data_IF_275025262703
#
_entry.id   IF_275025262703
#
_cell.length_a   1.000
_cell.length_b   1.000
_cell.length_c   1.000
_cell.angle_alpha   90.00
_cell.angle_beta   90.00
_cell.angle_gamma   90.00
#
_symmetry.space_group_name_H-M   'P 1'
#
loop_
_entity.id
_entity.type
_entity.pdbx_description
1 polymer ?
#
# COMPACT_ATOMS: atom_id res chain seq x y z
N UNK A 1 1.86 15.49 -11.06
CA UNK A 1 0.57 16.19 -9.97
C UNK A 1 -0.27 15.80 -9.98
N UNK A 2 -1.29 15.06 -8.96
CA UNK A 2 -2.16 14.95 -8.95
C UNK A 2 -3.00 15.63 -8.08
N UNK A 3 -4.58 16.48 -8.07
CA UNK A 3 -4.84 16.64 -6.90
C UNK A 3 -5.58 15.78 -5.85
N UNK A 4 -5.81 15.45 -4.92
CA UNK A 4 -6.17 14.41 -3.98
C UNK A 4 -6.82 15.11 -2.72
N UNK A 5 -8.34 15.19 -3.24
CA UNK A 5 -9.60 15.46 -2.00
C UNK A 5 -9.54 14.16 -0.83
N UNK A 6 -8.91 14.05 0.80
CA UNK A 6 -8.80 13.36 1.37
C UNK A 6 -10.54 13.96 2.38
N UNK A 7 -11.45 13.18 2.34
CA UNK A 7 -12.57 13.43 2.79
C UNK A 7 -13.06 12.66 4.10
N UNK A 8 -13.48 13.13 5.10
CA UNK A 8 -13.91 13.02 6.59
C UNK A 8 -15.12 13.23 7.33
N UNK A 9 -15.53 12.76 7.87
CA UNK A 9 -16.97 13.73 8.82
C UNK A 9 -16.68 13.65 9.97
N UNK A 10 -17.34 15.02 10.68
CA UNK A 10 -17.64 14.99 12.18
C UNK A 10 -18.78 13.99 12.51
N UNK A 11 -19.47 13.45 11.88
CA UNK A 11 -20.28 12.23 12.51
C UNK A 11 -19.90 11.15 11.96
N UNK A 12 -18.55 10.65 11.51
CA UNK A 12 -17.88 9.58 11.47
C UNK A 12 -17.04 9.62 12.36
N UNK A 13 -17.06 8.64 13.57
CA UNK A 13 -15.87 8.11 14.66
C UNK A 13 -14.72 7.60 13.96
N UNK A 14 -14.37 6.77 13.13
CA UNK A 14 -13.79 5.82 12.70
C UNK A 14 -13.04 7.24 11.47
N UNK A 15 -13.56 8.02 10.59
CA UNK A 15 -12.81 9.10 9.80
C UNK A 15 -12.38 10.01 10.79
N UNK A 16 -12.93 10.78 12.20
CA UNK A 16 -12.37 11.34 12.71
C UNK A 16 -11.08 11.00 13.66
N UNK A 17 -10.58 9.63 13.92
CA UNK A 17 -9.75 8.54 14.54
C UNK A 17 -8.55 8.84 13.61
N UNK A 18 -8.74 8.68 12.58
CA UNK A 18 -7.67 8.35 11.04
C UNK A 18 -7.44 9.89 10.78
N UNK A 19 -8.05 10.63 10.91
CA UNK A 19 -7.91 12.14 10.51
C UNK A 19 -7.00 12.74 11.51
N UNK A 20 -7.34 12.46 12.91
CA UNK A 20 -6.17 12.84 14.21
C UNK A 20 -4.71 11.92 13.91
N UNK A 21 -4.77 10.52 13.68
CA UNK A 21 -3.85 10.17 13.44
C UNK A 21 -2.39 10.61 11.83
N UNK A 22 -3.76 10.84 10.93
CA UNK A 22 -3.04 11.38 9.61
C UNK A 22 -2.13 13.02 10.37
N UNK A 23 -2.70 13.78 11.03
CA UNK A 23 -2.48 15.33 10.92
C UNK A 23 -0.86 14.99 11.43
N UNK A 24 -1.15 13.57 12.63
CA UNK A 24 0.34 13.41 13.11
C UNK A 24 1.25 13.11 12.25
N UNK A 25 1.26 12.78 10.72
CA UNK A 25 2.12 11.88 9.84
C UNK A 25 2.52 12.79 8.82
N UNK A 26 2.04 13.21 8.89
CA UNK A 26 2.85 14.56 7.87
C UNK A 26 2.37 16.11 8.09
N UNK A 27 3.32 16.92 7.50
CA UNK A 27 2.86 18.70 7.80
C UNK A 27 1.92 18.80 6.80
N UNK A 28 0.63 19.24 7.98
CA UNK A 28 -0.41 19.84 7.28
C UNK A 28 -0.73 21.67 7.76
N UNK A 29 -0.92 22.13 6.64
CA UNK A 29 -1.41 24.03 7.19
C UNK A 29 -2.87 23.96 6.65
N UNK A 30 -3.31 24.83 7.82
CA UNK A 30 -4.67 25.42 7.68
C UNK A 30 -4.69 26.79 6.98
N UNK A 31 -5.67 26.64 6.00
CA UNK A 31 -6.05 27.71 4.89
C UNK A 31 -7.51 27.83 4.64
N UNK A 32 -8.04 28.66 5.16
CA UNK A 32 -9.77 28.61 4.97
C UNK A 32 -10.20 27.87 5.87
N UNK A 33 -11.43 27.84 5.58
CA UNK A 33 -12.72 26.69 6.37
C UNK A 33 -13.69 26.64 5.54
N UNK A 34 -14.65 25.53 5.94
CA UNK A 34 -15.29 24.97 5.05
C UNK A 34 -16.22 24.54 5.54
N UNK A 35 -17.98 24.67 5.86
CA UNK A 35 -18.58 24.68 6.65
C UNK A 35 -18.51 24.31 8.04
N UNK A 36 -17.64 25.55 8.84
CA UNK A 36 -17.40 25.44 9.91
C UNK A 36 -16.39 24.50 10.52
N UNK A 37 -15.63 23.99 9.74
CA UNK A 37 -14.45 23.47 9.74
C UNK A 37 -13.25 23.75 8.94
N UNK A 38 -12.08 23.38 9.57
CA UNK A 38 -10.74 24.13 8.77
C UNK A 38 -10.84 23.45 7.35
N UNK A 39 -9.86 23.74 6.69
CA UNK A 39 -9.30 23.09 5.34
C UNK A 39 -7.99 22.90 5.46
N UNK A 40 -7.08 22.07 5.55
CA UNK A 40 -6.07 21.41 5.91
C UNK A 40 -5.74 21.20 4.67
N UNK A 41 -4.03 21.82 3.99
CA UNK A 41 -3.62 20.94 2.71
C UNK A 41 -2.32 20.92 3.26
N UNK A 42 -1.48 19.82 2.54
CA UNK A 42 -0.17 19.14 2.54
C UNK A 42 0.29 19.04 1.05
N UNK A 43 1.35 18.79 0.95
CA UNK A 43 1.75 18.46 -0.29
C UNK A 43 2.73 16.82 -0.05
N UNK A 44 2.73 16.07 -0.59
CA UNK A 44 4.19 15.09 -1.20
C UNK A 44 4.62 15.22 -2.30
N UNK A 45 5.97 14.55 -2.40
CA UNK A 45 6.54 14.53 -3.48
C UNK A 45 5.49 14.55 -4.76
N UNK A 46 4.64 13.58 -4.77
CA UNK A 46 3.31 13.56 -6.43
C UNK A 46 2.29 14.15 -5.86
N UNK A 47 1.69 14.38 -4.79
CA UNK A 47 0.51 15.00 -4.91
C UNK A 47 0.97 15.90 -4.25
N UNK A 48 -0.63 16.99 -4.56
CA UNK A 48 -1.30 18.03 -3.48
C UNK A 48 -2.37 17.74 -2.95
N UNK A 49 -2.50 17.56 -1.82
CA UNK A 49 -3.86 17.19 -1.19
C UNK A 49 -4.28 18.22 -0.53
N UNK A 50 -5.89 18.33 -0.17
CA UNK A 50 -6.87 19.00 0.57
C UNK A 50 -7.57 17.91 1.26
N UNK A 51 -7.53 18.02 2.44
CA UNK A 51 -8.03 17.42 3.90
C UNK A 51 -9.37 18.35 4.35
N UNK A 52 -10.84 18.10 3.97
CA UNK A 52 -12.25 18.19 4.33
C UNK A 52 -13.24 17.81 5.31
N UNK A 53 -13.27 18.33 6.03
CA UNK A 53 -14.07 17.77 7.05
C UNK A 53 -15.77 18.01 6.53
N UNK A 54 -16.64 16.96 6.31
CA UNK A 54 -17.54 17.52 6.17
C UNK A 54 -18.53 17.55 7.32
N UNK A 55 -19.93 17.99 7.24
CA UNK A 55 -20.72 18.20 8.40
C UNK A 55 -21.62 16.87 8.34
N UNK A 56 -22.07 15.81 7.16
CA UNK A 56 -22.82 15.30 6.88
C UNK A 56 -22.14 13.88 7.03
N UNK A 57 -22.87 12.61 6.66
CA UNK A 57 -22.19 11.65 6.35
C UNK A 57 -21.86 11.70 4.83
N UNK A 58 -20.20 10.78 4.85
CA UNK A 58 -19.64 10.97 3.49
C UNK A 58 -19.81 10.00 2.29
N UNK A 59 -21.29 9.39 2.67
CA UNK A 59 -22.13 8.45 1.44
C UNK A 59 -23.00 9.35 1.34
N UNK A 60 -23.50 10.65 1.67
CA UNK A 60 -24.09 11.92 0.71
C UNK A 60 -23.81 12.78 0.78
N UNK A 61 -22.27 12.97 0.33
CA UNK A 61 -21.69 13.78 0.00
C UNK A 61 -21.42 14.29 -1.58
N UNK A 62 -22.63 14.54 -2.07
CA UNK A 62 -22.87 14.63 -4.00
C UNK A 62 -22.54 15.78 -4.26
N UNK A 63 -22.16 17.09 -3.45
CA UNK A 63 -22.34 18.63 -3.95
C UNK A 63 -20.43 18.36 -3.60
N UNK A 64 -19.44 17.31 -3.20
CA UNK A 64 -18.11 17.56 -3.08
C UNK A 64 -17.34 18.45 -4.33
N UNK A 65 -18.08 17.88 -5.91
CA UNK A 65 -17.79 18.25 -6.87
C UNK A 65 -17.93 19.80 -7.42
N UNK A 66 -18.87 20.55 -6.36
CA UNK A 66 -19.57 22.02 -6.60
C UNK A 66 -18.46 22.58 -5.64
N UNK A 67 -18.25 21.72 -4.43
CA UNK A 67 -17.56 22.55 -3.64
C UNK A 67 -15.75 22.95 -4.06
N UNK A 68 -15.27 21.65 -4.31
CA UNK A 68 -13.78 21.66 -5.07
C UNK A 68 -13.64 22.60 -5.77
N UNK A 69 -14.56 22.99 -6.80
CA UNK A 69 -14.58 24.12 -7.93
C UNK A 69 -14.51 25.34 -6.98
N UNK A 70 -15.50 25.52 -6.15
CA UNK A 70 -15.45 26.94 -5.33
C UNK A 70 -14.27 26.82 -4.36
N UNK A 71 -14.00 26.13 -4.03
CA UNK A 71 -12.10 26.11 -3.45
C UNK A 71 -11.28 26.28 -4.38
N UNK A 72 -11.52 25.99 -5.84
CA UNK A 72 -10.09 26.26 -6.52
C UNK A 72 -9.24 25.11 -6.42
N UNK A 73 -10.04 24.40 -6.34
CA UNK A 73 -8.76 22.66 -5.91
C UNK A 73 -9.62 21.64 -7.18
N UNK A 74 -8.53 21.05 -7.64
CA UNK A 74 -9.12 19.96 -8.97
C UNK A 74 -9.77 19.15 -8.43
N UNK A 75 -9.16 18.01 -7.18
CA UNK A 75 -9.77 17.24 -7.04
C UNK A 75 -9.81 16.02 -8.22
N UNK A 76 -8.35 15.84 -8.43
CA UNK A 76 -8.31 14.67 -9.62
C UNK A 76 -9.22 13.01 -9.22
N UNK A 77 -8.88 13.42 -7.74
CA UNK A 77 -9.49 12.12 -7.20
C UNK A 77 -9.64 12.41 -5.48
N UNK A 78 -10.85 11.94 -5.49
CA UNK A 78 -11.64 12.02 -3.53
C UNK A 78 -11.34 10.40 -2.98
N UNK A 79 -10.78 10.79 -1.74
CA UNK A 79 -10.19 9.44 -1.04
C UNK A 79 -11.02 9.78 0.55
N UNK A 80 -11.69 8.78 1.00
CA UNK A 80 -12.89 9.10 1.60
C UNK A 80 -12.28 8.17 2.80
N UNK A 81 -11.68 8.69 4.19
CA UNK A 81 -11.58 7.72 4.88
C UNK A 81 -12.79 7.97 6.14
N UNK A 82 -13.71 6.77 6.51
CA UNK A 82 -14.60 6.86 7.17
C UNK A 82 -15.14 4.78 7.87
N UNK A 83 -16.15 5.04 8.71
CA UNK A 83 -16.77 3.57 9.33
C UNK A 83 -17.27 2.87 8.10
N UNK A 84 -17.02 1.63 8.13
CA UNK A 84 -18.04 0.03 7.42
C UNK A 84 -17.88 -0.46 9.26
N UNK A 85 -19.82 -0.48 8.63
CA UNK A 85 -20.75 -0.88 9.57
C UNK A 85 -21.06 -1.88 8.84
N UNK A 86 -21.31 -3.37 10.06
CA UNK A 86 -21.70 -4.63 9.93
C UNK A 86 -22.50 -5.00 10.89
N UNK A 87 -23.17 -5.73 10.44
CA UNK A 87 -24.09 -6.49 11.66
C UNK A 87 -23.40 -7.90 11.53
N UNK A 88 -22.67 -8.50 10.78
CA UNK A 88 -21.57 -9.77 11.53
C UNK A 88 -20.49 -9.24 12.32
N UNK A 89 -20.44 -8.41 12.50
CA UNK A 89 -19.48 -7.35 13.51
C UNK A 89 -17.77 -8.38 13.57
N UNK A 90 -17.82 -8.60 12.30
CA UNK A 90 -16.20 -8.60 12.25
C UNK A 90 -15.66 -7.29 12.09
N UNK A 91 -14.31 -7.41 12.84
CA UNK A 91 -13.48 -6.61 12.60
C UNK A 91 -12.71 -6.53 10.95
N UNK A 92 -12.51 -5.16 10.60
CA UNK A 92 -12.16 -4.85 9.46
C UNK A 92 -11.96 -3.98 8.96
N UNK A 93 -10.14 -3.95 8.25
CA UNK A 93 -10.03 -2.19 7.40
C UNK A 93 -10.12 -2.77 5.79
N UNK A 94 -10.97 -1.72 5.20
CA UNK A 94 -11.69 -2.16 3.82
C UNK A 94 -11.30 -0.55 3.07
N UNK A 95 -11.55 -1.35 1.71
CA UNK A 95 -11.78 -0.51 0.21
C UNK A 95 -12.29 -0.81 -0.81
N UNK A 96 -13.31 0.13 -1.34
CA UNK A 96 -14.07 0.14 -2.60
C UNK A 96 -13.74 1.42 -3.23
N UNK A 97 -14.52 1.37 -3.93
CA UNK A 97 -15.77 2.20 -5.36
C UNK A 97 -16.69 2.26 -4.91
N UNK A 98 -17.38 3.36 -4.79
CA UNK A 98 -18.89 3.46 -4.23
C UNK A 98 -19.97 3.41 -5.37
N UNK A 99 -21.33 3.09 -5.33
CA UNK A 99 -22.26 2.88 -6.52
C UNK A 99 -23.30 1.86 -6.07
N UNK A 100 -24.17 2.57 -6.97
CA UNK A 100 -25.32 0.85 -6.56
C UNK A 100 -26.19 0.34 -7.79
N UNK A 101 -25.97 -0.40 -7.58
CA UNK A 101 -26.33 -1.52 -8.76
C UNK A 101 -28.02 -1.77 -9.46
N UNK A 102 -28.38 -1.43 -8.22
CA UNK A 102 -29.95 -1.33 -7.93
C UNK A 102 -30.42 -0.11 -7.26
N UNK A 103 -31.32 -0.15 -6.55
CA UNK A 103 -31.54 0.41 -5.73
C UNK A 103 -30.68 1.22 -4.97
N UNK A 104 -30.69 3.09 -4.77
CA UNK A 104 -29.82 3.60 -4.08
C UNK A 104 -30.43 4.05 -2.59
N UNK A 105 -30.08 3.12 -1.67
CA UNK A 105 -30.49 3.43 -0.17
C UNK A 105 -29.66 3.75 0.73
N UNK A 106 -28.68 4.26 0.10
CA UNK A 106 -27.49 5.01 1.13
C UNK A 106 -26.64 5.79 0.39
N UNK A 107 -27.58 6.89 -0.27
CA UNK A 107 -26.80 8.01 -1.39
C UNK A 107 -26.44 7.53 -2.46
N UNK A 108 -25.96 8.28 -3.48
CA UNK A 108 -25.99 8.05 -4.84
C UNK A 108 -27.05 8.24 -5.46
N UNK A 109 -27.25 7.56 -6.70
CA UNK A 109 -28.11 7.43 -7.41
C UNK A 109 -28.28 6.07 -7.64
N UNK A 110 -29.76 5.28 -8.08
CA UNK A 110 -30.40 4.12 -8.37
C UNK A 110 -29.42 3.76 -9.75
N UNK A 111 -29.30 2.96 -9.74
CA UNK A 111 -28.41 2.08 -11.09
C UNK A 111 -27.21 2.66 -11.99
N UNK A 112 -26.60 3.81 -10.47
CA UNK A 112 -25.49 4.63 -11.22
C UNK A 112 -24.33 3.79 -9.92
N UNK A 113 -22.88 3.85 -11.21
CA UNK A 113 -21.90 3.59 -10.60
C UNK A 113 -20.76 4.91 -10.10
N UNK A 114 -20.15 4.82 -9.34
CA UNK A 114 -19.33 5.80 -8.94
C UNK A 114 -18.46 5.90 -10.32
N UNK A 115 -16.57 6.16 -10.26
CA UNK A 115 -15.49 6.43 -10.89
C UNK A 115 -15.01 5.27 -10.10
N UNK A 116 -14.62 3.99 -10.74
CA UNK A 116 -14.08 3.43 -9.70
C UNK A 116 -12.29 3.49 -10.10
N UNK A 117 -11.18 3.61 -9.22
CA UNK A 117 -9.50 3.98 -9.51
C UNK A 117 -9.27 2.55 -9.18
N UNK A 118 -9.39 1.87 -10.31
CA UNK A 118 -8.93 0.06 -9.86
C UNK A 118 -7.73 0.04 -9.33
N UNK A 119 -6.43 1.02 -10.05
CA UNK A 119 -4.92 0.95 -9.87
C UNK A 119 -5.04 1.34 -8.20
N UNK A 120 -5.22 2.46 -8.42
CA UNK A 120 -5.45 2.94 -6.79
C UNK A 120 -5.67 2.07 -5.46
N UNK A 121 -7.21 1.68 -5.94
CA UNK A 121 -7.89 0.25 -5.02
C UNK A 121 -6.97 -0.86 -4.94
N UNK A 122 -6.22 -1.05 -6.20
CA UNK A 122 -5.15 -2.31 -5.56
C UNK A 122 -3.87 -1.95 -4.81
N UNK A 123 -3.63 -0.74 -4.83
CA UNK A 123 -2.61 0.03 -4.02
C UNK A 123 -2.92 -0.05 -2.33
N UNK A 124 -4.32 0.41 -2.43
CA UNK A 124 -4.71 0.84 -1.43
C UNK A 124 -5.27 -0.64 -0.56
N UNK A 125 -5.79 -1.48 -1.17
CA UNK A 125 -5.69 -3.17 -0.93
C UNK A 125 -4.47 -3.22 -0.36
N UNK A 126 -3.43 -3.58 -1.09
CA UNK A 126 -2.00 -4.03 -0.86
C UNK A 126 -1.40 -2.98 0.58
N UNK A 127 -2.40 -1.81 0.43
CA UNK A 127 -1.42 -0.98 2.13
C UNK A 127 -1.96 -1.81 3.18
N UNK A 128 -3.65 -2.35 2.96
CA UNK A 128 -3.90 -2.49 3.84
C UNK A 128 -3.69 -3.51 4.62
N UNK A 129 -3.29 -4.64 3.59
CA UNK A 129 -2.55 -6.24 3.86
C UNK A 129 -1.52 -5.95 4.66
N UNK A 130 -0.41 -5.03 4.64
CA UNK A 130 0.43 -4.57 5.16
C UNK A 130 0.32 -4.08 6.73
N UNK A 131 -0.17 -3.17 6.52
CA UNK A 131 -0.68 -2.32 7.87
C UNK A 131 -1.71 -2.82 8.91
N UNK A 132 -2.76 -3.65 8.25
CA UNK A 132 -3.78 -4.18 8.90
C UNK A 132 -3.49 -4.73 10.70
N UNK A 133 -3.81 -4.06 11.42
CA UNK A 133 -3.48 -4.65 13.04
C UNK A 133 -4.04 -6.41 13.33
N UNK A 134 -3.14 -6.67 14.26
CA UNK A 134 -3.78 -8.43 14.80
C UNK A 134 -5.24 -7.99 14.67
N UNK A 135 -6.05 -9.02 14.72
CA UNK A 135 -7.39 -9.29 14.86
C UNK A 135 -8.24 -8.20 14.25
N UNK A 136 -7.83 -7.73 12.82
CA UNK A 136 -8.79 -7.31 11.93
C UNK A 136 -8.34 -7.92 10.35
N UNK A 137 -9.03 -8.21 9.83
CA UNK A 137 -8.93 -8.39 8.01
C UNK A 137 -8.90 -7.65 6.96
N UNK A 138 -7.93 -7.20 6.12
CA UNK A 138 -7.55 -6.18 5.50
C UNK A 138 -8.84 -6.76 4.21
N UNK A 139 -9.57 -6.22 3.76
CA UNK A 139 -10.80 -6.86 2.39
C UNK A 139 -10.56 -5.54 1.35
N UNK A 140 -11.25 -5.67 0.42
CA UNK A 140 -11.94 -5.81 -0.32
C UNK A 140 -13.22 -4.63 -0.17
N UNK A 141 -14.05 -4.11 -0.54
CA UNK A 141 -15.60 -4.47 -0.77
C UNK A 141 -16.32 -4.72 -2.03
N UNK A 142 -17.11 -4.37 -2.04
CA UNK A 142 -18.49 -4.91 -2.86
C UNK A 142 -18.64 -2.94 -3.58
N UNK A 143 -18.87 -3.14 -5.00
CA UNK A 143 -19.09 -1.92 -5.07
C UNK A 143 -20.57 -1.42 -4.51
N UNK A 144 -20.50 -0.59 -3.75
CA UNK A 144 -22.04 -0.40 -2.78
C UNK A 144 -21.87 1.36 -2.47
N UNK A 145 -23.49 1.69 -2.14
CA UNK A 145 -23.57 3.11 -1.56
C UNK A 145 -23.33 4.41 -2.78
N UNK A 146 -23.33 5.57 -1.81
CA UNK A 146 -23.04 6.64 -2.49
C UNK A 146 -22.00 7.26 -2.22
N UNK A 147 -20.88 8.24 -2.36
CA UNK A 147 -21.97 9.47 -2.80
C UNK A 147 -21.43 9.07 -4.96
N UNK A 148 -22.22 9.60 -5.23
CA UNK A 148 -21.85 9.46 -6.96
C UNK A 148 -21.63 10.76 -7.41
N UNK A 149 -20.33 10.96 -7.58
CA UNK A 149 -19.59 11.98 -7.77
C UNK A 149 -18.68 11.67 -9.89
N UNK A 150 -18.31 12.47 -10.28
CA UNK A 150 -17.84 12.93 -11.57
C UNK A 150 -15.97 12.91 -11.30
N UNK A 151 -15.75 12.54 -10.29
CA UNK A 151 -14.48 12.31 -10.34
C UNK A 151 -14.34 10.65 -9.74
N UNK A 152 -13.19 9.90 -9.69
CA UNK A 152 -12.56 8.93 -9.29
C UNK A 152 -13.13 8.90 -7.78
N UNK A 153 -12.96 7.72 -7.46
CA UNK A 153 -13.79 7.78 -5.56
C UNK A 153 -13.08 6.80 -4.53
N UNK A 154 -12.34 6.78 -4.08
CA UNK A 154 -11.92 5.42 -3.36
C UNK A 154 -12.52 5.55 -1.77
N UNK A 155 -12.90 4.24 -1.18
CA UNK A 155 -13.46 4.73 0.12
C UNK A 155 -12.15 3.85 1.02
N UNK A 156 -11.56 4.35 2.09
CA UNK A 156 -10.83 3.25 3.07
C UNK A 156 -11.30 3.20 4.47
N UNK A 157 -11.84 2.07 5.11
CA UNK A 157 -12.60 2.07 6.38
C UNK A 157 -11.98 1.22 7.59
N UNK A 158 -12.36 1.99 8.67
CA UNK A 158 -12.56 1.12 9.79
C UNK A 158 -13.67 0.38 10.01
N UNK A 159 -13.87 -1.06 10.11
CA UNK A 159 -15.04 -2.04 10.24
C UNK A 159 -14.95 -2.88 11.84
N UNK A 160 -16.34 -3.21 12.42
CA UNK A 160 -17.21 -3.29 11.62
C UNK A 160 -18.31 -2.28 12.85
N UNK A 161 -17.98 -1.96 14.22
CA UNK A 161 -18.67 -1.91 15.07
C UNK A 161 -18.10 -0.38 15.63
N UNK A 162 -18.75 0.41 16.61
CA UNK A 162 -18.48 1.08 17.28
C UNK A 162 -16.84 1.19 18.08
N UNK A 163 -17.19 -0.32 18.32
CA UNK A 163 -15.35 -0.33 19.18
C UNK A 163 -14.56 0.03 18.37
N UNK A 164 -14.09 -1.02 17.39
CA UNK A 164 -13.70 -0.85 16.32
C UNK A 164 -13.01 0.80 15.72
N UNK A 165 -14.34 1.79 15.47
CA UNK A 165 -14.32 2.90 14.76
C UNK A 165 -13.48 3.93 15.62
N UNK A 166 -13.48 3.65 17.06
CA UNK A 166 -13.15 4.10 17.85
C UNK A 166 -11.11 3.84 17.98
N UNK A 167 -11.15 2.57 17.87
CA UNK A 167 -9.83 1.82 18.22
C UNK A 167 -8.27 2.75 17.53
N UNK A 168 -7.81 3.75 18.31
CA UNK A 168 -6.48 3.99 18.01
C UNK A 168 -5.57 2.78 17.75
N UNK A 169 -5.00 2.03 17.46
CA UNK A 169 -4.70 1.31 16.73
C UNK A 169 -5.06 1.37 15.63
N UNK A 170 -6.07 0.76 15.17
CA UNK A 170 -6.88 0.68 13.68
C UNK A 170 -6.70 2.35 13.52
N UNK A 171 -7.25 3.05 13.59
CA UNK A 171 -6.96 5.09 13.29
C UNK A 171 -5.47 4.80 12.85
N UNK A 172 -4.83 4.49 13.52
CA UNK A 172 -2.88 4.44 12.97
C UNK A 172 -2.76 3.57 12.12
N UNK A 173 -3.52 2.73 11.69
CA UNK A 173 -2.58 1.90 10.82
C UNK A 173 -3.44 1.86 9.71
N UNK A 174 -4.82 2.59 9.35
CA UNK A 174 -5.10 2.82 8.40
C UNK A 174 -4.89 4.21 7.75
N UNK A 175 -4.27 5.35 8.88
CA UNK A 175 -3.35 6.69 8.67
C UNK A 175 -1.89 6.05 7.94
N UNK A 176 -1.49 5.13 8.27
CA UNK A 176 -0.07 4.78 7.84
C UNK A 176 -0.48 4.14 6.31
N UNK A 177 -1.42 3.37 6.11
CA UNK A 177 -2.00 2.85 4.87
C UNK A 177 -1.82 3.74 3.59
N UNK A 178 -3.00 4.98 4.43
CA UNK A 178 -2.62 6.11 3.74
C UNK A 178 -1.40 7.15 3.04
N UNK A 179 -0.98 7.23 4.14
CA UNK A 179 0.53 7.39 4.00
C UNK A 179 1.64 7.11 2.95
N UNK A 180 1.58 5.47 3.06
CA UNK A 180 1.67 4.99 1.73
C UNK A 180 1.32 4.75 0.75
N UNK A 181 0.14 4.99 0.65
CA UNK A 181 -0.69 4.97 -0.44
C UNK A 181 -0.76 6.69 -1.42
N UNK A 182 -0.27 7.66 -0.27
CA UNK A 182 0.14 8.89 -1.17
C UNK A 182 1.60 9.09 -1.02
N UNK A 183 2.46 8.46 -0.77
CA UNK A 183 3.55 8.04 -1.42
C UNK A 183 4.16 7.87 -2.80
N UNK A 184 3.48 7.34 -3.97
CA UNK A 184 2.96 6.17 -4.98
C UNK A 184 2.41 7.12 -5.73
N UNK A 185 2.79 7.33 -6.92
CA UNK A 185 2.32 7.26 -8.48
C UNK A 185 1.82 6.02 -9.39
N UNK A 186 0.00 5.27 -8.74
CA UNK A 186 0.52 3.71 -9.23
C UNK A 186 0.08 4.61 -11.33
N UNK A 187 0.07 5.23 -11.67
CA UNK A 187 0.14 5.75 -12.91
C UNK A 187 0.96 6.36 -13.63
N UNK A 188 2.28 6.06 -13.25
CA UNK A 188 3.55 5.92 -13.60
C UNK A 188 3.55 5.48 -14.53
N UNK A 189 4.61 5.64 -15.43
CA UNK A 189 4.88 5.21 -17.09
C UNK A 189 5.96 4.07 -16.33
N UNK A 190 6.61 4.66 -15.51
CA UNK A 190 7.74 3.25 -15.24
C UNK A 190 6.86 1.91 -13.72
N UNK A 191 5.69 2.35 -13.50
CA UNK A 191 4.47 1.24 -12.76
C UNK A 191 4.32 0.10 -13.59
N UNK A 192 4.62 -1.10 -12.96
CA UNK A 192 3.74 -2.48 -13.59
C UNK A 192 2.70 -1.90 -13.53
N UNK A 193 2.33 -2.21 -14.73
CA UNK A 193 0.24 -2.46 -15.56
C UNK A 193 -0.28 -4.16 -14.95
N UNK A 194 -1.01 -3.79 -13.74
CA UNK A 194 -1.51 -5.25 -13.45
C UNK A 194 -2.54 -5.33 -14.64
N UNK A 195 -2.95 -6.49 -14.97
CA UNK A 195 -4.41 -6.52 -15.42
C UNK A 195 -5.37 -6.13 -14.70
N UNK A 196 -6.50 -5.26 -15.48
CA UNK A 196 -7.43 -4.01 -14.57
C UNK A 196 -8.65 -5.11 -15.30
N UNK A 197 -9.70 -5.40 -14.61
CA UNK A 197 -11.04 -6.69 -14.28
C UNK A 197 -12.12 -5.70 -13.15
N UNK A 198 -13.34 -6.23 -13.93
CA UNK A 198 -14.33 -5.71 -13.32
C UNK A 198 -14.73 -7.45 -12.59
N UNK A 199 -14.81 -7.00 -10.94
CA UNK A 199 -15.70 -8.59 -10.67
C UNK A 199 -16.98 -8.78 -11.09
N UNK A 200 -17.30 -10.08 -11.02
CA UNK A 200 -18.77 -10.14 -10.59
C UNK A 200 -19.01 -11.64 -9.76
N UNK A 201 -19.96 -11.70 -8.88
CA UNK A 201 -20.43 -12.80 -7.69
C UNK A 201 -19.55 -12.78 -6.50
N UNK A 202 -19.48 -13.59 -5.29
CA UNK A 202 -19.01 -13.28 -3.99
C UNK A 202 -19.38 -12.72 -3.49
N UNK A 203 -19.12 -12.80 -2.30
CA UNK A 203 -19.41 -12.22 -0.78
C UNK A 203 -19.32 -10.55 -0.93
N UNK A 204 -19.78 -9.75 -0.30
CA UNK A 204 -19.40 -7.90 0.20
C UNK A 204 -18.30 -7.80 0.41
N UNK A 205 -17.25 -9.05 1.39
CA UNK A 205 -15.80 -8.45 1.29
C UNK A 205 -15.15 -8.96 0.43
N UNK A 206 -15.62 -9.87 -0.55
CA UNK A 206 -14.96 -10.04 -2.33
C UNK A 206 -13.56 -11.25 -1.64
N UNK A 207 -13.51 -12.01 -1.16
CA UNK A 207 -12.95 -12.72 -0.59
C UNK A 207 -12.14 -13.90 -1.47
N UNK A 208 -12.58 -13.65 -2.86
CA UNK A 208 -12.08 -14.69 -3.95
C UNK A 208 -10.75 -13.57 -4.84
N UNK A 209 -11.61 -12.41 -5.11
CA UNK A 209 -10.73 -11.43 -5.82
C UNK A 209 -9.85 -10.55 -4.74
N UNK A 210 -9.92 -10.86 -3.87
CA UNK A 210 -8.62 -10.43 -2.73
C UNK A 210 -7.97 -11.51 -2.32
N UNK A 211 -7.87 -12.55 -2.57
CA UNK A 211 -7.18 -13.53 -3.28
C UNK A 211 -6.24 -13.44 -4.40
N UNK A 212 -7.00 -13.46 -4.95
CA UNK A 212 -6.59 -12.37 -7.12
C UNK A 212 -5.82 -11.99 -7.08
N UNK A 213 -6.31 -10.73 -5.86
CA UNK A 213 -5.02 -9.78 -6.43
C UNK A 213 -3.89 -9.85 -5.58
N UNK A 214 -4.05 -10.82 -4.32
CA UNK A 214 -2.39 -11.28 -3.86
C UNK A 214 -1.98 -11.97 -4.34
N UNK A 215 -2.29 -12.92 -5.28
CA UNK A 215 -1.70 -14.12 -6.02
C UNK A 215 -1.34 -13.34 -7.26
N UNK A 216 -2.03 -12.31 -7.74
CA UNK A 216 -1.41 -12.46 -9.69
C UNK A 216 -1.47 -10.93 -9.52
N UNK A 217 -0.82 -10.22 -10.51
CA UNK A 217 -0.70 -8.66 -10.81
C UNK A 217 -2.18 -8.38 -11.73
N UNK A 218 -3.46 -8.24 -10.76
CA UNK A 218 -4.89 -7.63 -11.15
C UNK A 218 -4.93 -6.48 -10.37
N UNK A 219 -5.89 -5.38 -10.83
CA UNK A 219 -6.89 -4.44 -10.17
C UNK A 219 -8.02 -4.81 -10.20
N UNK A 220 -8.33 -4.81 -9.22
CA UNK A 220 -10.02 -5.20 -9.18
C UNK A 220 -10.45 -3.32 -9.12
N UNK A 221 -11.56 -2.93 -10.49
CA UNK A 221 -12.32 -2.27 -10.17
C UNK A 221 -13.82 -2.14 -9.90
N UNK A 222 -14.74 -2.00 -10.22
CA UNK A 222 -16.05 -2.58 -9.78
C UNK A 222 -15.97 -3.51 -9.42
N UNK A 223 -16.82 -4.19 -8.68
CA UNK A 223 -17.31 -5.64 -7.81
C UNK A 223 -18.98 -5.47 -7.30
N UNK A 224 -19.41 -6.54 -8.83
CA UNK A 224 -20.84 -6.78 -7.90
C UNK A 224 -20.96 -7.94 -7.40
N UNK A 225 -21.63 -7.88 -5.82
CA UNK A 225 -21.50 -8.87 -5.22
C UNK A 225 -23.07 -10.25 -5.73
N UNK A 226 -22.55 -11.16 -4.79
CA UNK A 226 -23.86 -11.51 -5.21
C UNK A 226 -25.09 -11.69 -5.18
N UNK A 227 -25.43 -11.12 -4.06
CA UNK A 227 -26.92 -10.41 -3.94
C UNK A 227 -27.27 -8.95 -4.70
N UNK A 228 -26.52 -8.43 -5.76
CA UNK A 228 -26.91 -7.37 -6.53
C UNK A 228 -27.11 -7.91 -8.18
N UNK A 229 -26.46 -9.38 -8.17
CA UNK A 229 -26.45 -9.58 -9.71
C UNK A 229 -28.06 -9.80 -10.54
N UNK A 230 -28.71 -9.72 -9.33
CA UNK A 230 -30.30 -9.92 -10.26
C UNK A 230 -30.52 -8.41 -10.92
N UNK A 231 -29.78 -7.71 -10.31
CA UNK A 231 -29.74 -6.03 -11.02
C UNK A 231 -29.05 -6.06 -11.99
N UNK A 232 -28.01 -6.90 -12.80
CA UNK A 232 -26.94 -6.68 -13.38
C UNK A 232 -27.65 -6.93 -14.91
N UNK A 233 -27.35 -5.83 -15.21
CA UNK A 233 -27.98 -6.34 -16.82
C UNK A 233 -26.82 -5.63 -17.79
N UNK A 234 -27.08 -5.51 -19.11
CA UNK A 234 -25.78 -4.89 -20.12
C UNK A 234 -25.57 -3.35 -19.90
N UNK A 235 -26.30 -2.98 -19.62
CA UNK A 235 -25.97 -1.24 -19.18
C UNK A 235 -25.39 -1.16 -17.86
N UNK A 236 -25.87 -2.04 -16.80
CA UNK A 236 -24.66 -2.05 -16.24
C UNK A 236 -23.46 -2.71 -15.59
N UNK A 237 -23.13 -3.69 -16.46
CA UNK A 237 -21.86 -3.88 -16.95
C UNK A 237 -21.46 -2.95 -17.79
N UNK A 238 -22.05 -2.61 -18.78
CA UNK A 238 -21.31 -1.13 -19.44
C UNK A 238 -20.54 0.04 -18.73
N UNK A 239 -21.76 0.24 -17.86
CA UNK A 239 -21.14 0.88 -16.40
C UNK A 239 -19.72 1.02 -15.94
N UNK A 240 -19.97 -0.85 -15.35
CA UNK A 240 -18.80 -0.82 -14.65
C UNK A 240 -17.75 -1.21 -15.06
N UNK A 241 -17.66 -1.36 -16.25
CA UNK A 241 -16.38 -1.47 -17.55
C UNK A 241 -16.02 0.15 -18.13
N UNK A 242 -16.88 1.19 -18.42
CA UNK A 242 -16.60 2.43 -18.92
C UNK A 242 -16.39 3.28 -17.57
N UNK A 243 -17.07 2.93 -16.12
CA UNK A 243 -16.80 3.88 -15.24
C UNK A 243 -15.82 3.27 -13.94
N UNK A 244 -14.74 2.02 -14.92
CA UNK A 244 -13.35 1.81 -14.08
C UNK A 244 -12.70 2.45 -14.66
N UNK A 245 -11.29 3.44 -13.80
CA UNK A 245 -10.57 4.13 -14.64
C UNK A 245 -9.02 3.22 -14.50
N UNK A 246 -8.95 3.11 -15.68
CA UNK A 246 -7.00 2.35 -15.60
C UNK A 246 -6.07 2.68 -16.10
N UNK A 247 -5.95 4.14 -16.08
CA UNK A 247 -4.25 4.67 -16.56
C UNK A 247 -4.75 5.08 -17.94
N UNK A 248 -3.50 5.50 -18.42
CA UNK A 248 -3.22 5.67 -19.49
C UNK A 248 -2.02 5.58 -20.18
N UNK A 249 -2.21 4.94 -21.16
CA UNK A 249 -0.76 4.29 -22.33
C UNK A 249 -0.80 5.72 -23.26
N UNK A 250 0.55 6.12 -23.51
CA UNK A 250 0.65 7.25 -23.88
C UNK A 250 0.94 7.27 -25.13
N UNK A 251 1.39 5.86 -25.80
CA UNK A 251 1.06 5.64 -27.09
C UNK A 251 0.15 5.01 -27.76
N UNK A 252 -0.61 4.67 -27.55
CA UNK A 252 -2.00 3.90 -27.60
C UNK A 252 -3.42 4.73 -27.19
N UNK A 253 -3.10 5.17 -26.83
CA UNK A 253 -4.31 6.07 -25.90
C UNK A 253 -5.67 5.51 -25.01
N UNK A 254 -5.61 4.31 -24.55
CA UNK A 254 -6.14 3.56 -24.18
C UNK A 254 -6.13 2.93 -22.69
N UNK A 255 -6.46 2.93 -21.75
CA UNK A 255 -6.85 1.95 -20.81
C UNK A 255 -8.25 1.51 -20.61
N UNK A 256 -8.42 0.43 -20.82
CA UNK A 256 -9.86 0.07 -20.99
C UNK A 256 -9.75 -1.19 -19.33
N UNK A 257 -10.94 -1.34 -19.34
CA UNK A 257 -10.97 -3.26 -18.05
C UNK A 257 -10.50 -4.10 -19.24
N UNK A 258 -9.34 -5.22 -18.98
CA UNK A 258 -8.86 -6.26 -19.69
C UNK A 258 -9.77 -7.27 -19.85
N UNK A 259 -10.56 -7.57 -18.44
CA UNK A 259 -11.59 -8.86 -18.32
C UNK A 259 -12.08 -8.37 -17.65
N UNK A 260 -13.47 -9.69 -17.53
CA UNK A 260 -14.98 -9.49 -16.54
C UNK A 260 -14.16 -10.70 -16.07
N UNK A 261 -13.98 -10.71 -14.42
CA UNK A 261 -13.80 -11.54 -13.26
C UNK A 261 -14.44 -12.14 -12.56
N UNK A 262 -14.70 -13.72 -12.95
CA UNK A 262 -16.09 -14.34 -12.22
C UNK A 262 -15.80 -15.03 -11.53
N UNK A 263 -16.35 -15.07 -10.38
CA UNK A 263 -16.64 -15.78 -9.06
C UNK A 263 -17.32 -17.13 -8.94
N UNK A 264 -17.12 -17.84 -10.07
CA UNK A 264 -17.84 -18.78 -10.20
C UNK A 264 -18.58 -19.73 -8.91
N UNK A 265 -18.37 -20.03 -7.82
CA UNK A 265 -19.27 -20.18 -6.80
C UNK A 265 -19.83 -19.42 -6.36
N UNK A 266 -19.18 -18.06 -6.14
CA UNK A 266 -19.85 -16.73 -5.69
C UNK A 266 -21.34 -16.17 -6.47
N UNK A 267 -21.40 -16.79 -7.70
CA UNK A 267 -22.49 -16.64 -8.71
C UNK A 267 -23.77 -17.12 -8.57
N UNK A 268 -23.59 -18.43 -8.01
CA UNK A 268 -24.60 -18.74 -7.14
C UNK A 268 -25.88 -19.30 -8.23
N UNK A 269 -27.11 -18.97 -8.12
CA UNK A 269 -28.50 -19.54 -8.83
C UNK A 269 -28.33 -18.40 -10.43
N UNK A 270 -27.67 -17.33 -10.40
CA UNK A 270 -27.61 -16.43 -11.45
C UNK A 270 -26.53 -17.40 -12.76
N UNK A 271 -25.68 -17.99 -12.14
CA UNK A 271 -24.26 -18.91 -13.10
C UNK A 271 -24.43 -18.77 -14.88
N UNK A 272 -25.63 -19.25 -15.32
CA UNK A 272 -25.74 -19.36 -16.11
C UNK A 272 -26.19 -17.93 -16.75
N UNK A 273 -26.94 -17.31 -16.66
CA UNK A 273 -27.10 -15.93 -17.26
C UNK A 273 -26.03 -14.88 -17.28
N UNK A 274 -25.84 -14.50 -16.03
CA UNK A 274 -24.39 -13.87 -15.99
C UNK A 274 -22.87 -14.27 -16.55
N UNK A 275 -23.12 -15.96 -16.93
CA UNK A 275 -22.11 -15.86 -17.88
C UNK A 275 -22.52 -15.53 -19.16
N UNK A 276 -23.74 -15.80 -19.80
CA UNK A 276 -23.72 -15.57 -21.15
C UNK A 276 -23.62 -14.02 -21.54
N UNK A 277 -23.78 -13.14 -20.42
CA UNK A 277 -24.02 -11.86 -20.55
C UNK A 277 -22.47 -11.26 -20.61
N UNK A 278 -21.69 -12.07 -19.59
CA UNK A 278 -20.62 -11.83 -19.70
C UNK A 278 -20.01 -12.22 -21.17
N UNK A 279 -20.10 -13.63 -21.51
CA UNK A 279 -19.53 -13.54 -22.79
C UNK A 279 -19.84 -12.91 -24.09
N UNK A 280 -21.46 -12.45 -23.82
CA UNK A 280 -21.89 -11.96 -25.30
C UNK A 280 -21.02 -10.82 -25.25
N UNK A 281 -20.70 -9.66 -23.86
CA UNK A 281 -20.50 -8.46 -23.82
C UNK A 281 -18.87 -8.24 -24.11
N UNK A 282 -17.86 -9.04 -23.81
CA UNK A 282 -16.78 -9.49 -23.79
C UNK A 282 -16.65 -9.26 -25.07
N UNK A 283 -17.15 -10.55 -26.06
CA UNK A 283 -16.75 -11.01 -27.35
C UNK A 283 -17.44 -9.77 -28.07
N UNK A 284 -17.90 -8.66 -27.85
CA UNK A 284 -18.70 -7.52 -28.38
C UNK A 284 -17.49 -6.26 -28.32
N UNK A 285 -16.80 -6.41 -27.60
CA UNK A 285 -16.12 -5.31 -26.85
C UNK A 285 -14.56 -5.97 -26.48
N UNK A 286 -13.68 -6.52 -27.06
CA UNK A 286 -12.74 -7.43 -27.40
C UNK A 286 -12.28 -7.43 -25.65
N UNK A 287 -12.78 -7.95 -24.64
CA UNK A 287 -12.44 -8.83 -23.75
C UNK A 287 -12.50 -10.18 -23.32
N UNK A 288 -11.74 -10.11 -21.92
CA UNK A 288 -11.16 -11.65 -21.71
C UNK A 288 -12.64 -12.26 -20.64
N UNK A 289 -13.19 -13.19 -20.70
CA UNK A 289 -13.94 -13.63 -19.43
C UNK A 289 -13.64 -14.50 -18.76
N UNK A 290 -12.76 -14.34 -17.43
CA UNK A 290 -11.66 -14.76 -16.55
C UNK A 290 -12.82 -15.80 -15.42
N UNK A 291 -12.18 -16.61 -14.59
CA UNK A 291 -12.83 -17.60 -13.45
C UNK A 291 -11.22 -17.61 -12.42
N UNK A 292 -12.00 -16.86 -11.38
CA UNK A 292 -10.95 -16.95 -9.72
C UNK A 292 -10.70 -18.68 -9.66
N UNK A 293 -11.30 -19.45 -9.86
CA UNK A 293 -11.09 -21.05 -9.84
C UNK A 293 -10.31 -21.70 -11.34
N UNK A 294 -9.77 -20.64 -12.09
CA UNK A 294 -9.52 -21.23 -13.55
C UNK A 294 -7.92 -20.31 -13.82
N UNK A 295 -8.08 -19.06 -13.58
CA UNK A 295 -6.88 -18.37 -12.87
C UNK A 295 -5.03 -19.40 -12.90
N UNK A 296 -4.96 -19.21 -13.64
CA UNK A 296 -3.48 -20.08 -13.95
C UNK A 296 -2.33 -18.84 -14.16
N UNK A 297 -1.06 -19.35 -13.85
CA UNK A 297 -0.16 -18.47 -14.13
C UNK A 297 0.02 -18.17 -15.85
N UNK A 298 -0.20 -19.06 -16.42
CA UNK A 298 -0.61 -18.81 -18.26
C UNK A 298 -1.74 -17.96 -18.89
N UNK A 299 -2.45 -17.46 -17.75
CA UNK A 299 -2.69 -15.88 -18.32
C UNK A 299 -2.22 -14.67 -19.01
N UNK A 300 -1.85 -14.65 -20.10
CA UNK A 300 -0.45 -14.24 -20.48
C UNK A 300 -0.28 -13.00 -19.87
N UNK A 301 1.09 -13.24 -19.30
CA UNK A 301 1.55 -11.85 -18.93
C UNK A 301 1.57 -10.67 -19.51
N UNK A 302 1.78 -9.39 -19.37
CA UNK A 302 1.98 -8.47 -20.17
C UNK A 302 3.82 -8.86 -20.33
N UNK A 303 4.38 -8.89 -21.11
CA UNK A 303 5.74 -9.84 -21.24
C UNK A 303 6.62 -10.61 -19.33
N UNK A 304 6.70 -11.37 -19.80
CA UNK A 304 7.38 -12.44 -18.66
C UNK A 304 8.72 -11.56 -18.46
N UNK A 305 9.03 -11.61 -17.55
CA UNK A 305 9.80 -12.36 -16.27
C UNK A 305 8.93 -12.78 -15.28
N UNK A 306 9.15 -14.07 -14.83
CA UNK A 306 8.99 -14.84 -13.67
C UNK A 306 9.63 -14.09 -12.71
N UNK A 307 9.11 -13.63 -11.30
CA UNK A 307 9.52 -14.05 -9.81
C UNK A 307 8.10 -13.49 -9.07
N UNK A 308 8.26 -13.92 -7.74
CA UNK A 308 7.32 -13.31 -6.73
C UNK A 308 8.21 -12.15 -7.01
N UNK A 309 8.02 -11.21 -6.27
CA UNK A 309 8.68 -9.52 -6.63
C UNK A 309 9.79 -9.64 -6.06
N UNK A 310 10.71 -9.70 -7.50
CA UNK A 310 12.24 -10.39 -7.06
C UNK A 310 12.53 -9.48 -5.37
N UNK A 311 13.17 -10.29 -4.77
CA UNK A 311 14.02 -9.55 -3.68
C UNK A 311 14.48 -7.94 -4.22
N UNK A 312 14.31 -6.83 -3.77
CA UNK A 312 14.86 -5.67 -3.83
C UNK A 312 16.43 -5.80 -4.79
N UNK A 313 16.16 -5.57 -5.71
CA UNK A 313 17.59 -6.05 -6.40
C UNK A 313 18.51 -4.83 -6.13
N UNK A 314 19.94 -4.83 -6.17
CA UNK A 314 21.01 -3.84 -6.20
C UNK A 314 20.27 -2.42 -7.08
N UNK A 315 19.69 -2.70 -7.89
CA UNK A 315 19.17 -1.70 -8.96
C UNK A 315 18.17 -1.04 -8.26
N UNK A 316 16.99 -1.97 -8.39
CA UNK A 316 15.96 -1.00 -7.33
C UNK A 316 16.10 -0.05 -5.84
N UNK A 317 17.24 -0.63 -5.04
CA UNK A 317 17.87 -0.08 -3.97
C UNK A 317 18.75 1.40 -4.31
N UNK A 318 19.17 1.33 -5.67
CA UNK A 318 19.50 2.19 -5.90
C UNK A 318 19.06 3.91 -6.54
N UNK A 319 17.99 3.18 -6.96
CA UNK A 319 16.44 3.99 -8.06
C UNK A 319 15.89 4.99 -6.52
N UNK A 320 15.80 4.16 -5.42
CA UNK A 320 14.94 4.59 -4.31
C UNK A 320 16.04 5.54 -3.23
N UNK A 321 17.18 5.58 -3.48
CA UNK A 321 18.50 5.62 -2.67
C UNK A 321 18.13 6.78 -2.03
N UNK A 322 17.64 8.16 -3.08
CA UNK A 322 17.92 9.76 -2.13
C UNK A 322 15.86 9.78 -1.08
N UNK A 323 15.31 9.26 -1.30
CA UNK A 323 14.50 8.91 -0.71
C UNK A 323 14.17 8.04 0.85
N UNK A 324 15.48 6.72 0.94
CA UNK A 324 15.47 5.71 1.34
C UNK A 324 15.27 5.91 3.01
N UNK A 325 16.42 6.84 3.34
CA UNK A 325 16.17 7.34 4.87
C UNK A 325 14.94 7.73 5.23
N UNK A 326 14.55 8.51 4.63
CA UNK A 326 13.26 8.98 4.71
C UNK A 326 11.90 7.93 5.04
N UNK A 327 12.16 6.57 4.06
CA UNK A 327 11.26 6.22 3.92
C UNK A 327 10.88 4.70 5.33
N UNK A 328 12.15 4.42 5.81
CA UNK A 328 12.85 3.25 6.59
C UNK A 328 13.70 3.56 7.53
N UNK A 329 13.95 4.82 7.97
CA UNK A 329 14.96 5.05 8.58
C UNK A 329 14.26 5.17 10.47
N UNK A 330 13.47 5.59 10.15
CA UNK A 330 12.57 5.23 11.82
C UNK A 330 12.33 3.62 12.19
N UNK A 331 11.83 3.38 11.18
CA UNK A 331 11.64 1.36 11.21
C UNK A 331 13.26 0.97 11.91
N UNK A 332 14.05 1.50 10.92
CA UNK A 332 15.42 0.59 11.54
C UNK A 332 16.71 1.56 12.64
N UNK A 333 16.06 2.35 12.64
CA UNK A 333 16.70 3.06 14.01
C UNK A 333 15.86 2.62 15.04
N UNK A 334 14.57 2.17 15.43
CA UNK A 334 13.99 1.51 16.22
C UNK A 334 14.85 -0.01 16.66
N UNK A 335 15.18 -0.75 15.27
CA UNK A 335 16.20 -2.08 15.62
C UNK A 335 17.64 -1.63 16.33
N UNK A 336 17.78 -0.83 15.82
CA UNK A 336 19.66 -0.59 16.30
C UNK A 336 19.13 -0.57 17.67
N UNK A 337 17.85 0.65 18.21
CA UNK A 337 18.18 0.60 19.52
C UNK A 337 18.00 -0.52 20.66
N UNK A 338 17.45 -2.04 19.93
CA UNK A 338 16.62 -2.92 20.62
C UNK A 338 18.56 -3.51 20.57
N UNK A 339 19.23 -3.98 19.35
CA UNK A 339 20.77 -4.71 19.66
C UNK A 339 22.10 -3.90 19.58
N UNK A 340 22.20 -2.67 19.96
CA UNK A 340 23.60 -1.80 19.95
C UNK A 340 23.69 -2.11 21.34
N UNK A 341 22.86 -1.90 22.63
CA UNK A 341 23.50 -2.24 23.94
C UNK A 341 23.95 -3.72 24.46
N UNK A 342 23.35 -4.55 23.19
CA UNK A 342 24.00 -6.30 23.39
C UNK A 342 25.41 -6.07 22.70
N UNK A 343 25.72 -5.49 21.65
CA UNK A 343 26.88 -5.25 20.97
C UNK A 343 27.98 -4.01 21.45
N UNK A 344 27.46 -3.29 21.81
CA UNK A 344 28.31 -2.01 21.96
C UNK A 344 29.44 -2.43 22.92
N UNK A 345 29.34 -3.49 23.68
CA UNK A 345 31.40 -4.01 23.84
C UNK A 345 32.55 -4.72 22.91
N UNK A 346 31.68 -4.57 21.81
CA UNK A 346 32.54 -4.96 20.94
C UNK A 346 33.58 -3.83 20.28
N UNK A 347 34.46 -3.93 19.52
CA UNK A 347 35.46 -3.17 18.77
C UNK A 347 35.50 -2.98 17.44
N UNK A 348 35.27 -4.28 16.43
CA UNK A 348 34.74 -3.96 15.13
C UNK A 348 33.42 -4.69 14.55
N UNK A 349 32.91 -4.32 13.88
CA UNK A 349 31.67 -4.72 13.47
C UNK A 349 31.23 -4.45 11.31
N UNK A 350 30.62 -5.51 11.06
CA UNK A 350 30.22 -5.63 10.25
C UNK A 350 28.80 -5.26 9.74
N UNK A 351 28.34 -4.64 9.16
CA UNK A 351 26.66 -4.48 8.93
C UNK A 351 26.67 -4.63 7.61
N UNK A 352 25.72 -6.18 7.03
CA UNK A 352 25.63 -6.32 6.29
C UNK A 352 24.37 -6.40 5.59
N UNK A 353 24.44 -5.71 4.43
CA UNK A 353 22.83 -5.48 3.71
C UNK A 353 22.78 -3.96 4.30
N UNK A 354 24.07 -3.52 4.68
CA UNK A 354 23.64 -1.73 5.22
C UNK A 354 23.00 -0.80 5.07
N UNK A 355 22.54 -0.79 3.70
CA UNK A 355 21.68 0.02 2.96
C UNK A 355 22.39 1.69 3.05
N UNK A 356 22.32 2.69 3.55
CA UNK A 356 23.06 4.09 3.30
C UNK A 356 24.05 4.24 4.37
N UNK A 357 23.77 3.14 5.41
CA UNK A 357 24.72 2.84 6.52
C UNK A 357 24.07 3.79 7.68
N UNK A 358 22.96 3.96 7.94
CA UNK A 358 22.62 4.80 9.05
C UNK A 358 22.81 4.29 10.57
N UNK A 359 23.30 2.45 10.53
CA UNK A 359 23.99 1.95 11.83
C UNK A 359 25.22 2.42 12.35
N UNK A 360 26.01 2.77 10.90
CA UNK A 360 27.28 3.71 11.53
C UNK A 360 27.36 4.89 12.43
N UNK A 361 26.29 5.50 11.95
CA UNK A 361 26.03 6.93 12.78
C UNK A 361 25.90 6.70 14.67
N UNK A 362 25.11 5.22 14.82
CA UNK A 362 24.11 5.08 15.83
C UNK A 362 25.62 4.36 16.34
N UNK A 363 26.15 3.53 16.05
CA UNK A 363 27.56 2.81 15.89
C UNK A 363 29.05 3.75 16.73
N UNK A 364 29.24 4.64 16.12
CA UNK A 364 29.93 5.98 16.38
C UNK A 364 29.82 6.46 17.48
N UNK A 365 28.16 7.39 17.94
CA UNK A 365 27.69 8.08 18.53
C UNK A 365 27.82 7.41 20.07
N UNK A 366 27.69 6.12 19.77
CA UNK A 366 27.12 5.64 21.48
C UNK A 366 25.65 5.92 21.86
N UNK A 367 24.95 6.54 20.89
CA UNK A 367 23.41 6.47 20.97
C UNK A 367 22.10 5.40 21.15
N UNK A 368 22.12 5.33 22.27
CA UNK A 368 20.57 3.95 22.34
C UNK A 368 19.36 5.21 22.10
N UNK A 369 18.02 4.64 22.20
CA UNK A 369 16.67 5.33 22.57
C UNK A 369 16.92 6.00 23.55
N UNK A 370 17.85 5.65 24.58
CA UNK A 370 17.61 6.36 26.10
C UNK A 370 18.71 7.37 26.23
N UNK A 371 19.26 7.41 25.16
CA UNK A 371 21.12 8.88 25.61
C UNK A 371 22.52 8.02 25.27
N UNK A 372 23.39 8.36 25.44
CA UNK A 372 24.55 7.83 25.79
C UNK A 372 24.50 6.63 26.16
N UNK A 373 25.11 5.65 25.35
CA UNK A 373 25.82 4.11 26.09
C UNK A 373 27.68 4.45 27.14
N UNK A 374 27.19 4.26 27.78
CA UNK A 374 28.81 4.52 28.90
C UNK A 374 29.86 3.49 27.92
N UNK A 375 30.13 3.75 26.75
CA UNK A 375 31.47 2.62 26.25
C UNK A 375 32.75 3.60 26.47
N UNK A 376 33.26 3.93 27.66
CA UNK A 376 34.14 4.98 28.04
C UNK A 376 35.45 4.01 28.10
N UNK A 377 35.61 2.74 27.49
CA UNK A 377 37.41 1.84 27.68
C UNK A 377 37.70 1.60 25.89
N UNK A 378 36.71 1.63 25.32
CA UNK A 378 37.12 1.40 23.99
C UNK A 378 37.79 2.50 23.38
N UNK A 379 38.84 2.66 22.90
CA UNK A 379 39.52 3.66 22.31
C UNK A 379 39.10 3.96 20.99
N UNK A 380 38.81 2.94 19.93
CA UNK A 380 38.82 2.32 18.62
C UNK A 380 38.06 1.91 18.24
N UNK A 381 36.69 1.93 17.97
CA UNK A 381 36.00 1.53 17.25
C UNK A 381 36.17 1.20 15.69
N UNK A 382 35.98 0.16 14.96
CA UNK A 382 35.31 0.19 13.49
C UNK A 382 34.24 -0.35 12.70
N UNK A 383 33.99 -0.22 11.94
CA UNK A 383 32.48 0.31 11.44
C UNK A 383 32.60 -0.54 10.02
N UNK A 384 32.87 -1.28 9.06
CA UNK A 384 32.27 -1.79 8.15
C UNK A 384 31.13 -1.83 7.84
N UNK A 385 30.35 -1.12 6.35
CA UNK A 385 29.00 -1.89 5.85
C UNK A 385 28.85 -2.55 4.64
N UNK A 386 28.67 -3.33 4.25
CA UNK A 386 28.30 -3.63 3.02
C UNK A 386 27.23 -3.75 2.36
N UNK A 387 26.79 -3.39 1.05
CA UNK A 387 25.53 -3.84 0.22
C UNK A 387 26.21 -3.50 -0.81
N UNK A 388 24.85 -4.66 -1.95
CA UNK A 388 25.38 -4.88 -2.60
C UNK A 388 24.44 -3.42 -4.08
N UNK A 389 23.83 -2.54 -3.20
CA UNK A 389 23.20 -1.51 -3.80
C UNK A 389 24.43 -0.35 -4.05
N UNK A 390 24.71 -0.18 -5.05
CA UNK A 390 25.37 1.28 -5.87
C UNK A 390 25.22 2.38 -5.12
N UNK A 391 23.88 3.03 -5.52
CA UNK A 391 22.67 3.84 -4.86
C UNK A 391 22.88 4.25 -3.36
N UNK A 392 22.97 3.31 -2.82
CA UNK A 392 22.47 3.35 -1.15
C UNK A 392 24.18 3.73 -0.58
N UNK A 393 25.02 3.01 -0.97
CA UNK A 393 26.46 3.08 -1.00
C UNK A 393 26.89 4.27 -1.19
N UNK A 394 26.71 5.28 -2.27
CA UNK A 394 26.97 6.57 -2.55
C UNK A 394 26.28 7.48 -1.81
N UNK A 395 24.91 7.59 -1.00
CA UNK A 395 24.44 8.07 -0.58
C UNK A 395 25.25 8.23 1.01
N UNK A 396 25.18 6.95 1.62
CA UNK A 396 25.78 6.90 2.67
C UNK A 396 26.87 7.57 3.04
N UNK A 397 28.31 7.67 1.55
CA UNK A 397 29.46 7.98 1.37
C UNK A 397 29.63 9.73 1.13
N UNK A 398 28.13 10.42 0.66
CA UNK A 398 27.10 11.25 0.48
C UNK A 398 27.28 12.27 2.34
N UNK A 399 26.54 11.18 2.84
CA UNK A 399 26.20 12.05 4.16
C UNK A 399 27.48 11.89 5.07
N UNK A 400 28.68 11.64 4.52
CA UNK A 400 30.27 11.60 4.89
C UNK A 400 30.28 9.84 6.03
N UNK A 401 30.10 8.80 5.91
CA UNK A 401 30.07 7.92 6.57
C UNK A 401 30.43 7.09 5.87
N UNK A 402 31.47 6.42 6.57
CA UNK A 402 33.15 5.55 6.56
C UNK A 402 33.32 4.40 6.21
N UNK A 403 33.78 3.35 5.66
CA UNK A 403 33.66 2.00 5.46
C UNK A 403 32.88 1.71 5.20
N UNK A 404 32.25 2.10 4.17
CA UNK A 404 30.75 1.17 3.14
C UNK A 404 31.13 1.37 2.03
N UNK A 405 31.08 -0.11 1.32
CA UNK A 405 31.86 -0.62 0.33
C UNK A 405 30.42 -1.46 -0.48
N UNK A 406 30.23 -1.74 -1.53
CA UNK A 406 29.47 -2.42 -2.41
C UNK A 406 29.88 -4.06 -2.28
N UNK A 407 29.22 -4.84 -1.86
CA UNK A 407 29.34 -6.52 -2.05
C UNK A 407 28.15 -7.02 -1.71
N UNK A 408 28.66 -8.68 -1.72
CA UNK A 408 27.26 -9.11 -1.65
C UNK A 408 27.41 -9.94 -0.48
N UNK A 409 26.19 -10.43 0.30
CA UNK A 409 26.32 -11.18 1.26
C UNK A 409 26.50 -12.54 1.29
N UNK A 410 26.65 -13.27 0.24
CA UNK A 410 26.91 -13.97 -0.40
C UNK A 410 28.59 -14.86 -0.51
N UNK A 411 29.10 -13.58 -0.61
CA UNK A 411 30.61 -13.86 -1.05
C UNK A 411 31.24 -12.59 -0.02
N UNK A 412 31.35 -12.61 1.21
CA UNK A 412 31.84 -11.49 2.05
C UNK A 412 33.51 -11.49 1.44
N UNK A 413 34.00 -10.26 1.52
CA UNK A 413 35.18 -10.01 0.87
C UNK A 413 36.21 -9.88 2.18
N UNK A 414 36.53 -10.42 2.92
CA UNK A 414 36.85 -10.53 4.41
C UNK A 414 37.43 -11.81 4.85
N UNK A 415 38.68 -11.46 5.45
CA UNK A 415 39.16 -13.29 6.39
C UNK A 415 38.28 -13.52 7.49
N UNK A 416 38.38 -15.46 7.75
CA UNK A 416 37.65 -15.95 8.59
C UNK A 416 37.99 -14.24 10.21
N UNK A 417 37.15 -14.52 11.04
CA UNK A 417 37.04 -14.43 12.44
C UNK A 417 37.71 -12.74 12.50
N UNK A 418 37.51 -12.09 10.95
CA UNK A 418 38.18 -10.18 10.59
C UNK A 418 37.20 -9.37 11.94
N UNK A 419 35.74 -9.89 12.39
CA UNK A 419 35.29 -8.40 12.80
C UNK A 419 34.65 -9.16 14.04
N UNK A 420 34.45 -8.34 15.57
CA UNK A 420 34.32 -8.96 16.56
C UNK A 420 32.63 -9.38 16.36
N UNK A 421 31.58 -9.07 16.03
CA UNK A 421 30.49 -8.84 15.24
C UNK A 421 29.91 -8.72 14.28
N UNK A 422 28.82 -9.38 13.70
CA UNK A 422 28.42 -9.35 12.30
C UNK A 422 27.03 -8.82 12.27
N UNK A 423 26.39 -7.62 12.05
CA UNK A 423 24.86 -7.90 11.84
C UNK A 423 24.05 -7.87 10.50
N UNK A 424 22.68 -8.32 10.68
CA UNK A 424 22.16 -7.75 9.26
C UNK A 424 20.79 -7.56 9.43
N UNK A 425 20.40 -5.78 9.37
CA UNK A 425 18.98 -5.89 9.36
C UNK A 425 17.87 -6.27 8.71
N UNK A 426 16.72 -6.96 8.30
CA UNK A 426 16.15 -6.81 7.63
C UNK A 426 16.71 -6.64 6.09
N UNK A 427 17.90 -7.16 5.35
CA UNK A 427 18.31 -7.35 4.89
C UNK A 427 18.16 -9.10 3.48
N UNK A 428 18.28 -9.97 4.57
CA UNK A 428 18.99 -11.49 4.17
C UNK A 428 17.61 -12.11 3.65
N UNK A 429 17.02 -11.64 3.80
CA UNK A 429 15.62 -11.78 2.71
C UNK A 429 15.69 -11.54 1.38
N UNK A 430 16.61 -10.84 1.15
CA UNK A 430 16.64 -10.60 -0.44
C UNK A 430 18.38 -11.39 -1.06
N UNK A 431 18.52 -11.94 -0.47
CA UNK A 431 19.71 -13.21 -0.85
C UNK A 431 18.79 -14.01 -1.15
N UNK A 432 19.83 -14.32 -2.72
CA UNK A 432 19.46 -15.35 -3.45
C UNK A 432 19.55 -16.89 -2.54
N UNK A 433 20.97 -16.54 -1.95
CA UNK A 433 21.17 -18.25 -1.01
C UNK A 433 21.28 -17.15 0.46
N UNK A 434 19.87 -17.49 1.62
CA UNK A 434 20.08 -17.11 2.77
C UNK A 434 21.06 -18.03 3.92
N UNK A 435 21.37 -19.29 2.73
CA UNK A 435 21.81 -20.32 3.95
C UNK A 435 23.69 -20.00 3.59
N UNK A 436 23.98 -19.31 2.12
CA UNK A 436 25.23 -18.96 2.02
C UNK A 436 25.28 -17.76 2.80
N UNK A 437 25.00 -16.83 2.75
CA UNK A 437 24.80 -15.42 3.19
C UNK A 437 25.06 -15.53 4.65
N UNK A 438 24.21 -16.53 5.56
CA UNK A 438 24.31 -16.48 6.95
C UNK A 438 25.61 -17.40 7.13
N UNK A 439 26.38 -18.42 5.84
CA UNK A 439 27.50 -19.08 6.29
C UNK A 439 28.87 -17.90 6.28
N UNK A 440 28.65 -17.14 5.50
CA UNK A 440 29.51 -15.94 5.03
C UNK A 440 29.33 -14.86 6.41
N UNK A 441 28.41 -15.07 7.13
CA UNK A 441 28.07 -14.22 7.81
C UNK A 441 28.90 -14.63 9.35
N UNK A 442 28.77 -15.75 9.24
CA UNK A 442 29.20 -16.41 10.35
C UNK A 442 30.75 -17.12 10.25
N UNK A 443 31.53 -17.08 9.24
CA UNK A 443 32.71 -17.46 8.76
C UNK A 443 33.58 -16.00 9.26
N UNK A 444 32.58 -14.75 9.21
CA UNK A 444 33.86 -13.47 9.50
C UNK A 444 33.64 -12.71 10.84
N UNK A 445 32.64 -13.61 10.98
CA UNK A 445 32.08 -13.54 12.97
C UNK A 445 33.44 -14.05 13.83
N UNK A 446 33.58 -13.43 14.72
CA UNK A 446 34.58 -13.70 16.18
C UNK A 446 34.17 -14.40 16.77
N UNK A 447 32.51 -13.59 17.40
CA UNK A 447 32.06 -13.75 18.42
C UNK A 447 30.51 -14.02 18.18
N UNK A 448 29.86 -13.00 17.65
CA UNK A 448 28.62 -12.92 17.82
C UNK A 448 27.88 -12.70 16.45
N UNK A 449 26.87 -13.20 15.73
CA UNK A 449 26.09 -12.84 14.85
C UNK A 449 24.36 -12.15 15.33
N UNK A 450 24.03 -10.98 14.58
CA UNK A 450 22.67 -10.74 14.75
C UNK A 450 21.89 -10.16 13.43
N UNK A 451 20.67 -10.61 13.72
CA UNK A 451 19.80 -11.24 12.40
C UNK A 451 18.12 -10.47 13.06
N UNK A 452 18.30 -9.60 12.27
CA UNK A 452 16.55 -9.20 12.19
C UNK A 452 16.24 -9.47 10.67
N UNK A 453 15.06 -10.02 10.80
CA UNK A 453 14.45 -10.59 9.77
C UNK A 453 12.79 -10.04 9.52
N UNK A 454 12.28 -10.45 8.65
CA UNK A 454 10.16 -9.59 8.79
C UNK A 454 9.84 -10.95 8.42
N UNK A 455 8.31 -11.26 9.41
CA UNK A 455 8.03 -12.37 9.46
C UNK A 455 7.26 -12.76 7.86
N UNK A 456 7.41 -14.12 7.90
CA UNK A 456 7.13 -14.41 6.42
C UNK A 456 5.76 -15.08 7.06
#
# INVERSE_FOLDING_TARGET
MMDIAIIVSVQDPAGMNVRERLLARMPWHAQGAHDGSALLHAQTPLHRLLLLTAQKDTIHCEDLGSTMRALGFAADMFLFLTRHASRAGVPTMSCHAPGNWGDALQGGKKRALGIAPALWQRRAYLALVRHCPDGYDPVMEATHHGPLLDRPCLFMEIGSTGKEWVDPVAGAALASAVVQLLSIDPMSKDAEVPRIVVGLGGTHTCAEFNKAVQRYPMAVGHVCPKYALPDLDEDMLRQAIGRTMAGVDLDTGTMGVDAILLDWKGLGQEKARVMALAEEFAASHGLQVLRTDKLSTDVAPARTEESQPAPADASYYSSIASGYDDLHGDEQRAKYALVLPHIAQYSSLLDVGCGTGMLHDAWHQNIDSNGPLEVSSISKRTYCGLDPSVGLIEQGVRAGRKGLQVGSAEALPFADDSFDVVVSFTALHHCADVETAVAEMARVARTRIVISSLRR
#
